data_IF_453368623129
#
_entry.id   IF_453368623129
#
_cell.length_a   1.000
_cell.length_b   1.000
_cell.length_c   1.000
_cell.angle_alpha   90.00
_cell.angle_beta   90.00
_cell.angle_gamma   90.00
#
_symmetry.space_group_name_H-M   'P 1'
#
loop_
_entity.id
_entity.type
_entity.pdbx_description
1 polymer ?
2 non-polymer ?
3 water ?
#
# COMPACT_ATOMS: atom_id res chain seq x y z
N UNK A 4 16.67 -2.73 -12.17
CA UNK A 4 16.54 -1.44 -12.84
C UNK A 4 15.07 -1.15 -13.08
N UNK A 5 14.21 -1.53 -12.12
CA UNK A 5 12.78 -1.22 -12.27
C UNK A 5 12.46 0.25 -12.43
N UNK A 6 12.92 1.08 -11.51
CA UNK A 6 12.66 2.51 -11.59
C UNK A 6 13.39 3.15 -12.75
N UNK A 7 14.59 2.64 -13.06
CA UNK A 7 15.31 3.24 -14.20
C UNK A 7 14.56 2.97 -15.51
N UNK A 8 14.00 1.76 -15.58
CA UNK A 8 13.27 1.35 -16.75
C UNK A 8 11.89 1.97 -16.94
N UNK A 9 11.13 2.07 -15.86
CA UNK A 9 9.78 2.60 -15.96
C UNK A 9 9.67 4.06 -15.57
N UNK A 10 10.59 4.52 -14.74
CA UNK A 10 10.63 5.91 -14.34
C UNK A 10 9.36 6.51 -13.76
N UNK A 11 8.96 7.65 -14.26
CA UNK A 11 7.81 8.39 -13.75
C UNK A 11 6.53 7.64 -14.00
N UNK A 12 5.82 7.29 -12.93
CA UNK A 12 4.51 6.65 -13.11
C UNK A 12 3.44 7.73 -13.14
N UNK A 13 2.34 7.47 -13.86
CA UNK A 13 1.22 8.40 -13.90
C UNK A 13 -0.03 7.57 -14.21
N UNK A 14 -1.16 8.24 -14.20
CA UNK A 14 -2.44 7.60 -14.51
C UNK A 14 -2.90 8.07 -15.89
N UNK A 15 -3.21 7.08 -16.73
CA UNK A 15 -3.71 7.39 -18.07
C UNK A 15 -4.98 6.56 -18.33
N UNK A 16 -6.13 7.17 -18.56
CA UNK A 16 -7.36 6.43 -18.77
C UNK A 16 -7.63 5.39 -17.68
N UNK A 17 -7.39 5.78 -16.43
CA UNK A 17 -7.65 4.98 -15.25
C UNK A 17 -6.69 3.84 -15.04
N UNK A 18 -5.54 3.86 -15.71
CA UNK A 18 -4.56 2.80 -15.60
C UNK A 18 -3.22 3.35 -15.12
N UNK A 19 -2.52 2.56 -14.29
CA UNK A 19 -1.16 2.95 -13.94
C UNK A 19 -0.25 2.67 -15.14
N UNK A 20 0.51 3.70 -15.56
CA UNK A 20 1.41 3.56 -16.70
C UNK A 20 2.79 4.13 -16.35
N UNK A 21 3.78 3.70 -17.12
CA UNK A 21 5.14 4.20 -16.98
C UNK A 21 5.31 5.45 -17.84
N UNK A 22 6.55 5.92 -17.87
CA UNK A 22 6.84 7.18 -18.57
C UNK A 22 6.78 7.07 -20.08
N UNK A 23 6.61 5.87 -20.60
CA UNK A 23 6.41 5.68 -22.03
C UNK A 23 4.93 5.43 -22.31
N UNK A 24 4.09 5.50 -21.27
CA UNK A 24 2.67 5.30 -21.45
C UNK A 24 2.23 3.85 -21.48
N UNK A 25 3.11 2.91 -21.16
CA UNK A 25 2.80 1.50 -21.12
C UNK A 25 2.27 1.09 -19.75
N UNK A 26 1.28 0.18 -19.78
CA UNK A 26 0.75 -0.31 -18.49
C UNK A 26 1.82 -1.03 -17.68
N UNK A 27 1.85 -0.74 -16.38
CA UNK A 27 2.78 -1.34 -15.47
C UNK A 27 2.01 -1.84 -14.23
N UNK A 28 2.47 -2.94 -13.69
CA UNK A 28 1.84 -3.52 -12.51
C UNK A 28 2.92 -3.72 -11.44
N UNK A 29 2.69 -3.12 -10.28
CA UNK A 29 3.61 -3.25 -9.15
C UNK A 29 3.11 -4.35 -8.21
N UNK A 30 4.06 -5.16 -7.73
CA UNK A 30 3.72 -6.22 -6.79
C UNK A 30 4.79 -6.25 -5.71
N UNK A 31 4.37 -6.21 -4.45
CA UNK A 31 5.36 -6.19 -3.37
C UNK A 31 4.75 -6.48 -2.01
N UNK A 32 5.52 -6.11 -1.01
CA UNK A 32 5.14 -6.34 0.37
C UNK A 32 4.95 -5.02 1.11
N UNK A 33 4.05 -5.11 2.10
CA UNK A 33 3.90 -4.08 3.09
C UNK A 33 4.58 -4.51 4.39
N UNK A 34 5.20 -3.56 5.09
CA UNK A 34 5.65 -3.84 6.46
C UNK A 34 4.39 -4.01 7.28
N UNK A 35 4.56 -4.47 8.52
CA UNK A 35 3.49 -4.41 9.52
C UNK A 35 3.70 -3.05 10.20
N UNK A 36 3.14 -2.75 11.36
CA UNK A 36 3.30 -1.42 11.95
C UNK A 36 4.77 -1.14 12.23
N UNK A 37 5.25 0.03 11.79
CA UNK A 37 6.66 0.39 12.04
C UNK A 37 7.03 0.59 13.50
N UNK A 38 6.05 0.83 14.35
CA UNK A 38 6.28 0.98 15.79
C UNK A 38 6.48 -0.35 16.48
N UNK A 39 6.18 -1.45 15.80
CA UNK A 39 6.27 -2.78 16.38
C UNK A 39 7.27 -3.69 15.70
N UNK A 40 7.34 -3.65 14.37
CA UNK A 40 8.15 -4.59 13.58
C UNK A 40 9.04 -3.86 12.57
N UNK A 41 9.56 -2.73 13.03
CA UNK A 41 10.46 -1.90 12.26
C UNK A 41 11.78 -2.54 11.90
N UNK A 42 12.22 -3.56 12.70
CA UNK A 42 13.48 -4.21 12.42
C UNK A 42 13.49 -4.96 11.11
N UNK A 43 12.32 -5.33 10.56
CA UNK A 43 12.25 -5.99 9.27
C UNK A 43 12.26 -5.02 8.09
N UNK A 44 12.35 -3.73 8.34
CA UNK A 44 12.42 -2.73 7.28
C UNK A 44 13.82 -2.12 7.25
N UNK A 45 14.60 -2.55 6.27
CA UNK A 45 15.99 -2.11 6.16
C UNK A 45 16.47 -2.43 4.76
N UNK A 46 17.58 -1.84 4.32
CA UNK A 46 18.12 -2.06 2.99
C UNK A 46 18.33 -3.54 2.70
N UNK A 47 18.91 -4.30 3.64
CA UNK A 47 19.21 -5.71 3.38
C UNK A 47 17.97 -6.55 3.18
N UNK A 48 16.96 -6.40 4.00
CA UNK A 48 15.72 -7.17 3.82
C UNK A 48 14.99 -6.75 2.56
N UNK A 49 14.98 -5.46 2.23
CA UNK A 49 14.33 -5.00 1.00
C UNK A 49 15.07 -5.50 -0.23
N UNK A 50 16.41 -5.61 -0.16
CA UNK A 50 17.20 -6.11 -1.27
C UNK A 50 16.93 -7.60 -1.49
N UNK A 51 16.79 -8.32 -0.37
CA UNK A 51 16.47 -9.73 -0.42
C UNK A 51 15.10 -9.93 -1.06
N UNK A 52 14.13 -9.10 -0.66
CA UNK A 52 12.81 -9.15 -1.29
C UNK A 52 12.88 -8.85 -2.78
N UNK A 53 13.68 -7.85 -3.16
CA UNK A 53 13.82 -7.51 -4.56
C UNK A 53 14.41 -8.69 -5.34
N UNK A 54 15.50 -9.24 -4.84
CA UNK A 54 16.31 -10.21 -5.57
C UNK A 54 15.77 -11.62 -5.56
N UNK A 55 15.23 -12.05 -4.43
CA UNK A 55 14.74 -13.41 -4.27
C UNK A 55 13.25 -13.54 -4.51
N UNK A 56 12.44 -12.54 -4.14
CA UNK A 56 11.02 -12.59 -4.38
C UNK A 56 10.64 -11.90 -5.68
N UNK A 57 11.41 -10.91 -6.15
CA UNK A 57 11.02 -10.20 -7.34
C UNK A 57 10.21 -8.94 -7.03
N UNK A 58 10.12 -8.47 -5.78
CA UNK A 58 9.32 -7.26 -5.54
C UNK A 58 9.80 -6.06 -6.36
N UNK A 59 8.83 -5.19 -6.69
CA UNK A 59 9.17 -3.93 -7.34
C UNK A 59 8.55 -2.74 -6.62
N UNK A 60 7.96 -3.00 -5.45
CA UNK A 60 7.41 -1.94 -4.60
C UNK A 60 7.47 -2.39 -3.14
N UNK A 61 7.68 -1.47 -2.20
CA UNK A 61 7.65 -1.76 -0.78
C UNK A 61 6.80 -0.70 -0.10
N UNK A 62 5.91 -1.13 0.80
CA UNK A 62 5.03 -0.23 1.51
C UNK A 62 5.42 -0.10 2.99
N UNK A 63 5.69 1.12 3.43
CA UNK A 63 6.07 1.47 4.79
C UNK A 63 4.80 1.88 5.55
N UNK A 64 4.32 0.99 6.42
CA UNK A 64 3.06 1.19 7.12
C UNK A 64 3.24 1.92 8.44
N UNK A 65 3.16 3.24 8.37
CA UNK A 65 3.36 4.09 9.54
C UNK A 65 2.04 4.36 10.25
N UNK A 66 1.69 3.48 11.20
CA UNK A 66 0.51 3.70 12.00
C UNK A 66 0.63 5.07 12.66
N UNK A 67 -0.49 5.76 12.69
CA UNK A 67 -0.63 7.06 13.34
C UNK A 67 -0.99 6.87 14.82
N UNK A 68 -2.00 6.06 15.10
CA UNK A 68 -2.36 5.74 16.49
C UNK A 68 -1.71 4.41 16.87
N UNK A 69 -2.24 3.73 17.89
CA UNK A 69 -1.71 2.46 18.35
C UNK A 69 -0.22 2.50 18.68
N UNK A 70 0.21 3.57 19.31
CA UNK A 70 1.61 3.78 19.65
C UNK A 70 2.50 4.24 18.50
N UNK A 71 1.86 4.59 17.39
CA UNK A 71 2.54 5.06 16.21
C UNK A 71 2.95 6.50 16.23
N UNK A 72 2.96 7.17 15.08
CA UNK A 72 3.50 8.49 14.88
C UNK A 72 3.00 9.57 15.81
N UNK A 73 1.69 9.60 16.11
CA UNK A 73 1.16 10.64 16.99
C UNK A 73 1.72 10.53 18.40
N UNK A 74 1.85 9.33 18.93
CA UNK A 74 2.42 9.10 20.25
C UNK A 74 3.93 9.21 20.27
N UNK A 75 4.60 8.77 19.22
CA UNK A 75 6.05 8.79 19.13
C UNK A 75 6.44 8.96 17.67
N UNK A 76 6.76 10.19 17.29
CA UNK A 76 7.02 10.59 15.93
C UNK A 76 8.32 10.07 15.36
N UNK A 77 9.16 9.47 16.21
CA UNK A 77 10.43 8.89 15.79
C UNK A 77 10.28 7.87 14.69
N UNK A 78 9.12 7.21 14.56
CA UNK A 78 8.87 6.25 13.51
C UNK A 78 8.89 6.83 12.11
N UNK A 79 8.76 8.17 12.00
CA UNK A 79 8.91 8.79 10.68
C UNK A 79 10.32 8.62 10.13
N UNK A 80 11.32 8.41 11.00
CA UNK A 80 12.69 8.20 10.52
C UNK A 80 12.83 6.83 9.90
N UNK A 81 11.99 5.85 10.36
CA UNK A 81 12.02 4.52 9.74
C UNK A 81 11.38 4.58 8.36
N UNK A 82 10.32 5.40 8.20
CA UNK A 82 9.83 5.64 6.84
C UNK A 82 10.93 6.20 5.93
N UNK A 83 11.71 7.19 6.40
CA UNK A 83 12.80 7.76 5.61
C UNK A 83 13.82 6.68 5.24
N UNK A 84 14.11 5.83 6.23
CA UNK A 84 15.03 4.71 5.94
C UNK A 84 14.53 3.82 4.81
N UNK A 85 13.24 3.46 4.84
CA UNK A 85 12.65 2.65 3.76
C UNK A 85 12.65 3.38 2.42
N UNK A 86 12.36 4.66 2.38
CA UNK A 86 12.36 5.41 1.12
C UNK A 86 13.79 5.43 0.55
N UNK A 87 14.77 5.70 1.42
CA UNK A 87 16.16 5.76 0.95
C UNK A 87 16.62 4.42 0.42
N UNK A 88 16.24 3.31 1.06
CA UNK A 88 16.59 1.98 0.56
C UNK A 88 15.94 1.71 -0.78
N UNK A 89 14.66 2.09 -0.94
CA UNK A 89 13.97 1.91 -2.22
C UNK A 89 14.68 2.70 -3.33
N UNK A 90 15.13 3.91 -3.01
CA UNK A 90 15.85 4.72 -3.98
C UNK A 90 17.15 3.99 -4.35
N UNK A 91 17.85 3.52 -3.31
CA UNK A 91 19.11 2.79 -3.56
C UNK A 91 18.93 1.48 -4.30
N UNK A 92 17.80 0.78 -4.11
CA UNK A 92 17.51 -0.47 -4.76
C UNK A 92 16.74 -0.32 -6.07
N UNK A 93 16.38 0.90 -6.47
CA UNK A 93 15.69 1.17 -7.71
C UNK A 93 14.33 0.48 -7.77
N UNK A 94 13.60 0.52 -6.65
CA UNK A 94 12.22 0.06 -6.62
C UNK A 94 11.31 1.19 -6.11
N UNK A 95 10.02 0.99 -6.31
CA UNK A 95 9.03 1.98 -5.86
C UNK A 95 8.74 1.83 -4.38
N UNK A 96 8.24 2.88 -3.74
CA UNK A 96 7.97 2.83 -2.31
C UNK A 96 6.72 3.63 -1.99
N UNK A 97 5.90 3.04 -1.13
CA UNK A 97 4.67 3.71 -0.71
C UNK A 97 4.82 4.20 0.72
N UNK A 98 4.60 5.47 0.95
CA UNK A 98 4.61 6.11 2.26
C UNK A 98 3.16 6.08 2.76
N UNK A 99 2.89 5.20 3.73
CA UNK A 99 1.48 5.01 4.18
C UNK A 99 1.17 5.61 5.53
N UNK A 100 0.37 6.65 5.58
CA UNK A 100 -0.17 7.30 6.79
C UNK A 100 -1.28 6.35 7.22
N UNK A 101 -0.90 5.46 8.13
CA UNK A 101 -1.70 4.27 8.41
C UNK A 101 -2.70 4.45 9.52
N UNK A 102 -3.77 5.16 9.14
CA UNK A 102 -4.91 5.34 10.02
C UNK A 102 -5.66 4.00 10.13
N UNK A 103 -6.31 3.81 11.31
CA UNK A 103 -7.08 2.60 11.56
C UNK A 103 -8.01 2.85 12.73
N UNK A 104 -7.54 2.76 13.98
CA UNK A 104 -8.46 3.02 15.11
C UNK A 104 -8.92 4.45 15.16
N UNK A 105 -8.10 5.38 14.66
CA UNK A 105 -8.33 6.79 14.41
C UNK A 105 -9.02 6.78 13.03
N UNK A 106 -10.29 6.41 13.05
CA UNK A 106 -11.02 5.95 11.88
C UNK A 106 -11.42 7.00 10.87
N UNK A 107 -11.41 8.25 11.30
CA UNK A 107 -11.71 9.36 10.40
C UNK A 107 -10.37 10.01 10.11
N UNK A 108 -9.97 10.16 8.86
CA UNK A 108 -8.68 10.77 8.57
C UNK A 108 -8.59 12.20 9.04
N UNK A 109 -9.73 12.88 9.28
CA UNK A 109 -9.70 14.24 9.78
C UNK A 109 -9.21 14.36 11.22
N UNK A 110 -9.20 13.29 12.01
CA UNK A 110 -8.75 13.37 13.39
C UNK A 110 -7.34 13.96 13.46
N UNK A 111 -6.41 13.47 12.65
CA UNK A 111 -5.03 13.95 12.70
C UNK A 111 -4.63 14.65 11.40
N UNK A 112 -5.59 15.34 10.78
CA UNK A 112 -5.29 16.01 9.51
C UNK A 112 -4.23 17.06 9.59
N UNK A 113 -4.12 17.83 10.69
CA UNK A 113 -3.07 18.82 10.81
C UNK A 113 -1.70 18.15 10.84
N UNK A 114 -1.58 17.08 11.61
CA UNK A 114 -0.32 16.34 11.63
C UNK A 114 -0.03 15.68 10.28
N UNK A 115 -1.06 15.21 9.57
CA UNK A 115 -0.89 14.62 8.25
C UNK A 115 -0.36 15.61 7.23
N UNK A 116 -0.92 16.84 7.28
CA UNK A 116 -0.43 17.89 6.40
C UNK A 116 1.05 18.18 6.67
N UNK A 117 1.41 18.27 7.96
CA UNK A 117 2.82 18.55 8.28
C UNK A 117 3.73 17.41 7.84
N UNK A 118 3.30 16.17 8.05
CA UNK A 118 4.07 14.98 7.66
C UNK A 118 4.24 14.84 6.17
N UNK A 119 3.16 15.02 5.38
CA UNK A 119 3.27 14.97 3.94
C UNK A 119 4.00 16.15 3.35
N UNK A 120 3.97 17.32 3.97
CA UNK A 120 4.78 18.46 3.54
C UNK A 120 6.25 18.06 3.66
N UNK A 121 6.63 17.53 4.81
CA UNK A 121 8.02 17.10 5.04
C UNK A 121 8.49 16.00 4.09
N UNK A 122 7.66 14.97 3.90
CA UNK A 122 8.07 13.87 3.02
C UNK A 122 8.15 14.30 1.56
N UNK A 123 7.17 15.11 1.14
CA UNK A 123 7.22 15.57 -0.27
C UNK A 123 8.34 16.56 -0.49
N UNK A 124 8.70 17.36 0.53
CA UNK A 124 9.82 18.29 0.34
C UNK A 124 11.13 17.50 0.17
N UNK A 125 11.24 16.43 0.98
CA UNK A 125 12.46 15.65 0.96
C UNK A 125 12.60 14.80 -0.29
N UNK A 126 11.54 14.14 -0.73
CA UNK A 126 11.58 13.14 -1.77
C UNK A 126 10.80 13.43 -3.02
N UNK A 127 10.22 14.62 -3.12
CA UNK A 127 9.41 15.03 -4.23
C UNK A 127 10.06 15.12 -5.59
N UNK A 128 11.39 15.04 -5.63
CA UNK A 128 12.06 14.98 -6.93
C UNK A 128 12.65 13.60 -7.22
N UNK A 129 12.06 12.54 -6.64
CA UNK A 129 12.36 11.17 -7.01
C UNK A 129 11.10 10.50 -7.56
N UNK A 130 11.22 9.64 -8.54
CA UNK A 130 10.09 8.97 -9.15
C UNK A 130 9.64 7.74 -8.37
N UNK A 131 10.41 7.33 -7.36
CA UNK A 131 10.07 6.14 -6.61
C UNK A 131 8.86 6.27 -5.71
N UNK A 132 8.56 7.47 -5.22
CA UNK A 132 7.60 7.70 -4.14
C UNK A 132 6.15 7.75 -4.59
N UNK A 133 5.38 6.99 -3.80
CA UNK A 133 3.91 6.94 -3.93
C UNK A 133 3.35 7.32 -2.55
N UNK A 134 2.46 8.33 -2.46
CA UNK A 134 1.98 8.74 -1.15
C UNK A 134 0.63 8.11 -0.85
N UNK A 135 0.46 7.46 0.28
CA UNK A 135 -0.85 6.86 0.63
C UNK A 135 -1.33 7.61 1.88
N UNK A 136 -2.25 8.56 1.67
CA UNK A 136 -2.59 9.54 2.68
C UNK A 136 -3.55 9.12 3.75
N UNK A 137 -4.25 8.00 3.67
CA UNK A 137 -5.15 7.54 4.73
C UNK A 137 -5.45 6.07 4.49
N UNK A 138 -4.65 5.19 5.08
CA UNK A 138 -4.81 3.75 4.90
C UNK A 138 -6.24 3.26 4.76
N UNK A 139 -6.96 3.27 5.87
CA UNK A 139 -8.28 2.70 5.99
C UNK A 139 -9.28 3.50 6.80
N UNK A 140 -9.83 4.52 6.20
CA UNK A 140 -11.02 5.19 6.76
C UNK A 140 -12.07 4.11 7.08
N UNK A 141 -12.78 4.23 8.20
CA UNK A 141 -13.75 3.19 8.56
C UNK A 141 -14.80 3.80 9.49
N UNK A 142 -15.92 3.10 9.57
CA UNK A 142 -17.00 3.58 10.45
C UNK A 142 -18.15 4.09 9.61
N UNK A 143 -19.38 3.89 10.09
CA UNK A 143 -20.56 4.37 9.41
C UNK A 143 -20.63 5.87 9.28
N UNK A 144 -19.99 6.61 10.17
CA UNK A 144 -19.93 8.03 10.25
C UNK A 144 -18.81 8.66 9.41
N UNK A 145 -18.05 7.87 8.68
CA UNK A 145 -16.94 8.34 7.86
C UNK A 145 -17.25 7.94 6.41
N UNK A 146 -17.67 8.98 5.66
CA UNK A 146 -18.05 8.73 4.27
C UNK A 146 -17.13 9.49 3.30
N UNK A 147 -17.13 8.98 2.09
CA UNK A 147 -16.33 9.58 1.02
C UNK A 147 -16.65 11.06 0.88
N UNK A 148 -17.95 11.35 0.66
CA UNK A 148 -18.32 12.74 0.41
C UNK A 148 -18.15 13.67 1.59
N UNK A 149 -18.43 13.25 2.81
CA UNK A 149 -18.41 14.15 3.94
C UNK A 149 -17.05 14.22 4.62
N UNK A 150 -16.31 13.12 4.63
CA UNK A 150 -15.07 13.10 5.41
C UNK A 150 -13.83 12.86 4.55
N UNK A 151 -13.83 11.81 3.74
CA UNK A 151 -12.61 11.40 3.05
C UNK A 151 -12.20 12.33 1.93
N UNK A 152 -13.13 12.64 1.05
CA UNK A 152 -12.83 13.54 -0.08
C UNK A 152 -12.35 14.89 0.37
N UNK A 153 -13.01 15.57 1.29
CA UNK A 153 -12.55 16.86 1.82
C UNK A 153 -11.20 16.76 2.47
N UNK A 154 -10.89 15.70 3.21
CA UNK A 154 -9.56 15.45 3.77
C UNK A 154 -8.51 15.38 2.66
N UNK A 155 -8.77 14.63 1.61
CA UNK A 155 -7.84 14.52 0.49
C UNK A 155 -7.63 15.87 -0.16
N UNK A 156 -8.70 16.66 -0.25
CA UNK A 156 -8.64 17.97 -0.87
C UNK A 156 -7.90 18.98 -0.02
N UNK A 157 -7.58 18.72 1.23
CA UNK A 157 -6.68 19.53 2.03
C UNK A 157 -5.27 18.98 1.95
N UNK A 158 -5.05 17.66 1.98
CA UNK A 158 -3.70 17.10 2.00
C UNK A 158 -3.03 17.06 0.65
N UNK A 159 -3.79 16.81 -0.43
CA UNK A 159 -3.20 16.74 -1.77
C UNK A 159 -2.54 18.05 -2.13
N UNK A 160 -3.11 19.22 -1.91
CA UNK A 160 -2.48 20.49 -2.25
C UNK A 160 -1.11 20.65 -1.60
N UNK A 161 -0.97 20.23 -0.34
CA UNK A 161 0.31 20.28 0.40
C UNK A 161 1.37 19.48 -0.36
N UNK A 162 1.03 18.24 -0.75
CA UNK A 162 1.93 17.41 -1.51
C UNK A 162 2.27 18.05 -2.85
N UNK A 163 1.28 18.53 -3.57
CA UNK A 163 1.42 19.04 -4.93
C UNK A 163 2.25 20.30 -4.97
N UNK A 164 2.33 21.05 -3.88
CA UNK A 164 3.19 22.23 -3.85
C UNK A 164 4.66 21.84 -3.90
N UNK A 165 4.98 20.60 -3.50
CA UNK A 165 6.34 20.11 -3.54
C UNK A 165 6.61 19.05 -4.59
N UNK A 166 5.60 18.34 -5.03
CA UNK A 166 5.69 17.20 -5.94
C UNK A 166 4.42 17.17 -6.77
N UNK A 167 4.46 17.76 -7.94
CA UNK A 167 3.29 17.96 -8.77
C UNK A 167 2.64 16.73 -9.34
N UNK A 168 3.32 15.58 -9.44
CA UNK A 168 2.63 14.49 -10.12
C UNK A 168 2.98 13.08 -9.76
N UNK A 169 3.72 12.83 -8.68
CA UNK A 169 3.86 11.45 -8.22
C UNK A 169 2.47 10.96 -7.77
N UNK A 170 2.31 9.64 -7.82
CA UNK A 170 1.01 9.03 -7.51
C UNK A 170 0.64 9.24 -6.06
N UNK A 171 -0.66 9.55 -5.83
CA UNK A 171 -1.23 9.63 -4.50
C UNK A 171 -2.36 8.60 -4.41
N UNK A 172 -2.30 7.68 -3.44
CA UNK A 172 -3.34 6.67 -3.21
C UNK A 172 -4.22 7.18 -2.07
N UNK A 173 -5.53 7.28 -2.27
CA UNK A 173 -6.46 7.78 -1.29
C UNK A 173 -7.39 6.65 -0.83
N UNK A 174 -7.45 6.47 0.49
CA UNK A 174 -8.26 5.44 1.09
C UNK A 174 -9.74 5.68 0.83
N UNK A 175 -10.51 4.60 0.95
CA UNK A 175 -11.94 4.65 0.74
C UNK A 175 -12.68 4.18 1.99
N UNK A 176 -13.99 4.39 2.02
CA UNK A 176 -14.78 3.98 3.19
C UNK A 176 -14.80 2.50 3.46
N UNK A 177 -15.25 2.19 4.71
CA UNK A 177 -15.43 0.80 5.15
C UNK A 177 -14.15 -0.02 4.99
N UNK A 178 -13.07 0.51 5.57
CA UNK A 178 -11.76 -0.08 5.57
C UNK A 178 -11.23 -0.22 4.15
N UNK A 179 -11.36 0.86 3.37
CA UNK A 179 -10.91 0.88 1.98
C UNK A 179 -11.50 -0.23 1.12
N UNK A 180 -12.83 -0.41 1.27
CA UNK A 180 -13.55 -1.31 0.40
C UNK A 180 -14.54 -0.56 -0.50
N UNK A 181 -14.94 0.64 -0.08
CA UNK A 181 -16.04 1.34 -0.76
C UNK A 181 -15.51 2.19 -1.91
N UNK A 182 -14.99 1.49 -2.92
CA UNK A 182 -14.52 2.14 -4.13
C UNK A 182 -15.67 2.60 -5.01
N UNK A 183 -16.85 1.99 -4.81
CA UNK A 183 -18.03 2.37 -5.58
C UNK A 183 -18.39 3.83 -5.34
N UNK A 184 -18.47 4.27 -4.08
CA UNK A 184 -18.81 5.65 -3.83
C UNK A 184 -17.72 6.60 -4.30
N UNK A 185 -16.46 6.21 -4.11
CA UNK A 185 -15.37 7.09 -4.54
C UNK A 185 -15.38 7.24 -6.04
N UNK A 186 -15.65 6.15 -6.76
CA UNK A 186 -15.61 6.21 -8.24
C UNK A 186 -16.73 7.07 -8.79
N UNK A 187 -17.83 7.23 -8.08
CA UNK A 187 -18.94 8.07 -8.53
C UNK A 187 -18.71 9.53 -8.18
N UNK A 188 -17.66 9.87 -7.41
CA UNK A 188 -17.41 11.25 -7.01
C UNK A 188 -15.92 11.48 -6.87
N UNK A 189 -15.21 11.26 -7.98
CA UNK A 189 -13.77 11.27 -8.04
C UNK A 189 -13.13 12.62 -7.78
N UNK A 190 -11.89 12.54 -7.25
CA UNK A 190 -11.05 13.69 -7.02
C UNK A 190 -10.54 14.25 -8.33
N UNK A 191 -10.28 15.55 -8.34
CA UNK A 191 -9.80 16.20 -9.56
C UNK A 191 -8.37 15.85 -9.93
N UNK A 192 -7.47 15.66 -8.98
CA UNK A 192 -6.06 15.41 -9.34
C UNK A 192 -5.95 14.23 -10.28
N UNK A 193 -5.23 14.38 -11.39
CA UNK A 193 -5.09 13.38 -12.42
C UNK A 193 -4.19 12.21 -12.11
N UNK A 194 -3.42 12.32 -11.03
CA UNK A 194 -2.53 11.24 -10.64
C UNK A 194 -2.93 10.64 -9.30
N UNK A 195 -4.22 10.51 -9.09
CA UNK A 195 -4.77 9.86 -7.90
C UNK A 195 -5.23 8.45 -8.26
N UNK A 196 -5.10 7.56 -7.28
CA UNK A 196 -5.66 6.22 -7.26
C UNK A 196 -6.46 6.04 -5.96
N UNK A 197 -7.45 5.17 -5.99
CA UNK A 197 -8.24 4.86 -4.80
C UNK A 197 -7.73 3.52 -4.29
N UNK A 198 -7.62 3.39 -2.97
CA UNK A 198 -7.23 2.13 -2.36
C UNK A 198 -8.41 1.14 -2.29
N UNK A 199 -8.12 -0.10 -2.56
CA UNK A 199 -9.07 -1.20 -2.38
C UNK A 199 -8.28 -2.25 -1.62
N UNK A 200 -8.80 -2.72 -0.48
CA UNK A 200 -8.16 -3.72 0.36
C UNK A 200 -9.03 -4.96 0.53
N UNK A 201 -8.45 -6.14 0.51
CA UNK A 201 -9.24 -7.36 0.71
C UNK A 201 -8.44 -8.36 1.56
N UNK A 202 -9.19 -9.30 2.12
CA UNK A 202 -8.67 -10.42 2.87
C UNK A 202 -9.31 -11.69 2.30
N UNK A 203 -8.54 -12.69 1.97
CA UNK A 203 -8.99 -13.88 1.25
C UNK A 203 -9.92 -14.75 2.09
N UNK A 204 -9.98 -14.51 3.40
CA UNK A 204 -10.92 -15.19 4.30
C UNK A 204 -12.36 -14.79 4.05
N UNK A 205 -12.60 -13.72 3.34
CA UNK A 205 -13.93 -13.25 2.99
C UNK A 205 -14.25 -13.64 1.57
N UNK A 206 -15.44 -14.25 1.36
CA UNK A 206 -15.83 -14.67 0.01
C UNK A 206 -15.88 -13.41 -0.86
N UNK A 207 -15.12 -13.37 -1.93
CA UNK A 207 -14.94 -12.12 -2.62
C UNK A 207 -15.58 -11.80 -3.92
N UNK A 208 -16.55 -12.59 -4.37
CA UNK A 208 -17.10 -12.40 -5.72
C UNK A 208 -17.79 -11.06 -5.87
N UNK A 209 -18.57 -10.57 -4.91
CA UNK A 209 -19.22 -9.27 -5.08
C UNK A 209 -18.19 -8.15 -4.99
N UNK A 210 -17.18 -8.34 -4.13
CA UNK A 210 -16.14 -7.29 -4.02
C UNK A 210 -15.38 -7.13 -5.32
N UNK A 211 -15.09 -8.22 -6.05
CA UNK A 211 -14.50 -8.18 -7.37
C UNK A 211 -15.42 -7.41 -8.31
N UNK A 212 -16.72 -7.69 -8.26
CA UNK A 212 -17.66 -6.95 -9.12
C UNK A 212 -17.69 -5.47 -8.79
N UNK A 213 -17.48 -5.09 -7.52
CA UNK A 213 -17.44 -3.70 -7.10
C UNK A 213 -16.18 -3.01 -7.63
N UNK A 214 -15.05 -3.70 -7.60
CA UNK A 214 -13.82 -3.15 -8.16
C UNK A 214 -14.05 -2.92 -9.64
N UNK A 215 -14.67 -3.88 -10.32
CA UNK A 215 -14.97 -3.70 -11.73
C UNK A 215 -15.85 -2.49 -11.97
N UNK A 216 -16.88 -2.27 -11.17
CA UNK A 216 -17.75 -1.10 -11.30
C UNK A 216 -16.90 0.17 -11.22
N UNK A 217 -16.01 0.26 -10.24
CA UNK A 217 -15.14 1.42 -10.08
C UNK A 217 -14.23 1.63 -11.26
N UNK A 218 -13.60 0.56 -11.77
CA UNK A 218 -12.75 0.64 -12.95
C UNK A 218 -13.56 1.14 -14.14
N UNK A 219 -14.83 0.71 -14.26
CA UNK A 219 -15.70 1.15 -15.32
C UNK A 219 -16.07 2.63 -15.26
N UNK A 220 -15.86 3.31 -14.14
CA UNK A 220 -16.11 4.74 -14.03
C UNK A 220 -14.84 5.52 -14.35
N UNK A 221 -13.78 4.81 -14.74
CA UNK A 221 -12.51 5.45 -15.03
C UNK A 221 -11.65 5.70 -13.81
N UNK A 222 -12.02 5.21 -12.64
CA UNK A 222 -11.21 5.37 -11.44
C UNK A 222 -10.06 4.39 -11.44
N UNK A 223 -8.86 4.82 -11.07
CA UNK A 223 -7.71 3.92 -10.97
C UNK A 223 -7.65 3.34 -9.57
N UNK A 224 -7.37 2.05 -9.48
CA UNK A 224 -7.39 1.37 -8.19
C UNK A 224 -6.05 0.75 -7.87
N UNK A 225 -5.57 0.95 -6.66
CA UNK A 225 -4.32 0.31 -6.21
C UNK A 225 -4.69 -0.57 -5.02
N UNK A 226 -4.37 -1.87 -5.10
CA UNK A 226 -4.70 -2.76 -3.96
C UNK A 226 -3.53 -2.64 -2.99
N UNK A 227 -3.51 -1.55 -2.21
CA UNK A 227 -2.33 -1.20 -1.40
C UNK A 227 -2.18 -2.08 -0.17
N UNK A 228 -3.14 -2.93 0.09
CA UNK A 228 -3.04 -3.88 1.19
C UNK A 228 -3.98 -5.04 0.95
N UNK A 229 -3.47 -6.27 1.05
CA UNK A 229 -4.37 -7.43 0.99
C UNK A 229 -3.70 -8.57 1.76
N UNK A 230 -4.53 -9.47 2.26
CA UNK A 230 -3.96 -10.61 3.00
C UNK A 230 -4.59 -11.93 2.57
N UNK A 231 -3.86 -13.01 2.88
CA UNK A 231 -4.32 -14.36 2.62
C UNK A 231 -5.21 -14.84 3.77
N UNK A 232 -5.34 -14.10 4.84
CA UNK A 232 -6.00 -14.48 6.05
C UNK A 232 -7.44 -13.96 6.05
N UNK A 233 -8.08 -14.06 7.22
CA UNK A 233 -9.36 -13.42 7.44
C UNK A 233 -9.07 -11.92 7.64
N UNK A 234 -10.13 -11.13 7.76
CA UNK A 234 -10.04 -9.68 7.87
C UNK A 234 -9.37 -9.12 9.11
N UNK A 235 -9.19 -9.91 10.14
CA UNK A 235 -8.46 -9.56 11.34
C UNK A 235 -6.96 -9.66 11.13
N UNK A 236 -6.52 -10.29 10.04
CA UNK A 236 -5.10 -10.52 9.80
C UNK A 236 -4.71 -11.91 10.29
N UNK A 237 -5.67 -12.62 10.89
CA UNK A 237 -5.40 -13.96 11.41
C UNK A 237 -6.50 -14.91 10.99
N UNK A 238 -6.75 -15.98 11.76
CA UNK A 238 -7.78 -16.94 11.47
C UNK A 238 -7.63 -17.87 10.30
N UNK A 239 -6.50 -18.39 9.89
CA UNK A 239 -6.49 -19.31 8.77
C UNK A 239 -5.92 -18.67 7.53
N UNK A 240 -5.41 -19.49 6.63
CA UNK A 240 -4.85 -19.02 5.36
C UNK A 240 -5.82 -19.56 4.31
N UNK A 241 -6.21 -18.74 3.36
CA UNK A 241 -7.23 -19.07 2.37
C UNK A 241 -6.67 -18.93 0.96
N UNK A 242 -5.80 -19.88 0.60
CA UNK A 242 -5.07 -19.80 -0.65
C UNK A 242 -5.90 -19.97 -1.89
N UNK A 243 -7.01 -20.71 -1.86
CA UNK A 243 -7.84 -20.83 -3.06
C UNK A 243 -8.44 -19.47 -3.42
N UNK A 244 -9.03 -18.82 -2.43
CA UNK A 244 -9.63 -17.50 -2.70
C UNK A 244 -8.55 -16.47 -3.00
N UNK A 245 -7.36 -16.60 -2.38
CA UNK A 245 -6.30 -15.65 -2.70
C UNK A 245 -5.90 -15.81 -4.15
N UNK A 246 -5.83 -17.05 -4.66
CA UNK A 246 -5.48 -17.25 -6.07
C UNK A 246 -6.51 -16.61 -6.99
N UNK A 247 -7.79 -16.76 -6.66
CA UNK A 247 -8.84 -16.11 -7.46
C UNK A 247 -8.55 -14.59 -7.52
N UNK A 248 -8.26 -13.96 -6.37
CA UNK A 248 -7.95 -12.52 -6.39
C UNK A 248 -6.67 -12.21 -7.15
N UNK A 249 -5.63 -13.03 -7.03
CA UNK A 249 -4.39 -12.83 -7.79
C UNK A 249 -4.67 -12.82 -9.29
N UNK A 250 -5.46 -13.81 -9.75
CA UNK A 250 -5.78 -13.86 -11.20
C UNK A 250 -6.60 -12.67 -11.62
N UNK A 251 -7.54 -12.24 -10.79
CA UNK A 251 -8.38 -11.08 -11.02
C UNK A 251 -7.52 -9.82 -11.17
N UNK A 252 -6.58 -9.65 -10.25
CA UNK A 252 -5.70 -8.48 -10.28
C UNK A 252 -4.84 -8.47 -11.53
N UNK A 253 -4.36 -9.64 -11.96
CA UNK A 253 -3.59 -9.70 -13.20
C UNK A 253 -4.44 -9.32 -14.39
N UNK A 254 -5.68 -9.83 -14.48
CA UNK A 254 -6.54 -9.50 -15.60
C UNK A 254 -6.89 -8.03 -15.67
N UNK A 255 -6.97 -7.38 -14.51
CA UNK A 255 -7.33 -5.96 -14.47
C UNK A 255 -6.12 -5.05 -14.32
N UNK A 256 -4.91 -5.58 -14.38
CA UNK A 256 -3.66 -4.88 -14.20
C UNK A 256 -3.62 -3.99 -12.95
N UNK A 257 -4.01 -4.67 -11.85
CA UNK A 257 -4.02 -3.97 -10.57
C UNK A 257 -2.72 -4.25 -9.80
N UNK A 258 -2.13 -3.17 -9.33
CA UNK A 258 -0.91 -3.20 -8.51
C UNK A 258 -1.28 -3.57 -7.08
N UNK A 259 -0.35 -4.20 -6.35
CA UNK A 259 -0.68 -4.64 -5.00
C UNK A 259 0.53 -4.79 -4.08
N UNK A 260 0.20 -4.74 -2.79
CA UNK A 260 1.14 -4.91 -1.70
C UNK A 260 0.50 -5.88 -0.69
N UNK A 261 1.19 -6.94 -0.37
CA UNK A 261 0.68 -7.92 0.60
C UNK A 261 1.00 -7.54 2.05
N UNK A 262 0.04 -7.83 2.94
CA UNK A 262 0.15 -7.63 4.37
C UNK A 262 0.44 -9.00 5.02
N UNK A 263 1.57 -9.20 5.68
CA UNK A 263 2.60 -8.22 5.90
C UNK A 263 3.93 -8.91 6.21
N UNK A 264 5.00 -8.14 6.22
CA UNK A 264 6.34 -8.61 6.48
C UNK A 264 6.68 -8.52 7.97
N UNK A 265 6.33 -9.62 8.64
CA UNK A 265 6.62 -9.76 10.07
C UNK A 265 6.60 -11.23 10.45
N UNK A 266 7.15 -11.52 11.63
CA UNK A 266 7.16 -12.88 12.15
C UNK A 266 6.07 -13.12 13.18
N UNK A 267 5.20 -12.12 13.33
CA UNK A 267 4.08 -12.18 14.25
C UNK A 267 3.28 -13.46 14.04
N UNK A 268 2.83 -14.06 15.17
CA UNK A 268 2.10 -15.31 15.05
C UNK A 268 0.64 -15.11 14.68
N UNK A 269 0.42 -14.76 13.42
CA UNK A 269 -0.89 -14.56 12.80
C UNK A 269 -0.77 -15.01 11.35
N UNK A 270 -1.86 -15.54 10.80
CA UNK A 270 -1.85 -16.14 9.49
C UNK A 270 -1.35 -15.29 8.34
N UNK A 271 -1.66 -13.99 8.40
CA UNK A 271 -1.21 -13.12 7.30
C UNK A 271 0.28 -12.80 7.34
N UNK A 272 0.96 -13.05 8.45
CA UNK A 272 2.40 -12.76 8.52
C UNK A 272 3.16 -13.64 7.57
N UNK A 273 4.08 -13.07 6.80
CA UNK A 273 4.85 -13.81 5.82
C UNK A 273 6.01 -14.64 6.40
N UNK A 274 6.45 -14.30 7.59
CA UNK A 274 7.66 -14.95 8.13
C UNK A 274 7.36 -15.75 9.38
N UNK A 275 8.22 -16.72 9.65
CA UNK A 275 8.16 -17.52 10.87
C UNK A 275 9.13 -16.90 11.87
N UNK A 276 8.96 -17.25 13.13
CA UNK A 276 9.70 -16.75 14.27
C UNK A 276 11.19 -16.60 14.18
N UNK A 277 11.93 -17.46 13.49
CA UNK A 277 13.38 -17.37 13.38
C UNK A 277 13.92 -16.70 12.13
N UNK A 278 13.07 -16.03 11.37
CA UNK A 278 13.48 -15.32 10.17
C UNK A 278 14.34 -14.10 10.52
N UNK A 279 15.46 -14.04 9.84
CA UNK A 279 16.41 -12.94 10.08
C UNK A 279 15.78 -11.65 9.61
N UNK A 280 15.88 -10.59 10.34
CA UNK A 280 15.33 -9.30 9.96
C UNK A 280 16.05 -8.70 8.77
N UNK A 281 17.22 -9.19 8.41
CA UNK A 281 17.98 -8.66 7.27
C UNK A 281 17.90 -9.55 6.04
N UNK A 282 16.95 -10.50 6.05
CA UNK A 282 16.69 -11.33 4.89
C UNK A 282 17.42 -12.66 4.82
N UNK A 283 17.44 -13.28 3.64
CA UNK A 283 18.12 -14.53 3.38
C UNK A 283 17.36 -15.78 3.81
N UNK A 284 16.05 -15.64 3.94
CA UNK A 284 15.14 -16.63 4.44
C UNK A 284 15.12 -17.94 3.63
N UNK A 285 15.17 -19.01 4.46
CA UNK A 285 15.08 -20.34 3.87
C UNK A 285 13.59 -20.64 3.73
N UNK A 286 13.24 -21.72 3.05
CA UNK A 286 11.86 -22.15 2.84
C UNK A 286 11.15 -22.33 4.16
N UNK A 287 11.82 -22.90 5.19
CA UNK A 287 11.28 -23.08 6.50
C UNK A 287 11.04 -21.80 7.30
N UNK A 288 11.67 -20.68 6.97
CA UNK A 288 11.52 -19.42 7.66
C UNK A 288 10.33 -18.63 7.08
N UNK A 289 9.75 -19.14 6.00
CA UNK A 289 8.57 -18.47 5.43
C UNK A 289 7.33 -19.17 5.94
N UNK A 290 6.28 -18.42 6.25
CA UNK A 290 5.01 -19.01 6.66
C UNK A 290 4.34 -19.50 5.39
N UNK A 291 3.20 -20.20 5.56
CA UNK A 291 2.39 -20.66 4.45
C UNK A 291 1.93 -19.48 3.59
N UNK A 292 1.58 -18.38 4.20
CA UNK A 292 1.25 -17.15 3.48
C UNK A 292 2.47 -16.60 2.75
N UNK A 293 3.63 -16.47 3.40
CA UNK A 293 4.81 -15.93 2.74
C UNK A 293 5.26 -16.77 1.56
N UNK A 294 5.20 -18.12 1.71
CA UNK A 294 5.57 -19.00 0.63
C UNK A 294 4.72 -18.75 -0.62
N UNK A 295 3.41 -18.64 -0.39
CA UNK A 295 2.49 -18.35 -1.49
C UNK A 295 2.73 -16.99 -2.13
N UNK A 296 2.87 -15.94 -1.32
CA UNK A 296 3.10 -14.60 -1.88
C UNK A 296 4.40 -14.54 -2.66
N UNK A 297 5.48 -15.15 -2.14
CA UNK A 297 6.76 -15.20 -2.82
C UNK A 297 6.62 -15.86 -4.17
N UNK A 298 5.85 -16.96 -4.20
CA UNK A 298 5.64 -17.67 -5.46
C UNK A 298 4.91 -16.82 -6.48
N UNK A 299 3.87 -16.11 -5.99
CA UNK A 299 3.13 -15.24 -6.90
C UNK A 299 4.01 -14.17 -7.52
N UNK A 300 4.89 -13.55 -6.73
CA UNK A 300 5.75 -12.49 -7.28
C UNK A 300 6.83 -13.05 -8.18
N UNK A 301 7.38 -14.21 -7.82
CA UNK A 301 8.42 -14.83 -8.66
C UNK A 301 7.86 -15.24 -10.01
N UNK A 302 6.62 -15.72 -10.02
CA UNK A 302 5.92 -16.13 -11.23
C UNK A 302 5.69 -14.95 -12.16
N UNK A 303 5.41 -13.79 -11.56
CA UNK A 303 5.18 -12.59 -12.33
C UNK A 303 6.43 -12.25 -13.16
#
# INVERSE_FOLDING_TARGET
>A
DNDSVVEEHGQLSISNGELVNERGEQVQLKGMSSHGLQWYGQFVNYESMKWLRDDWGINVFRAAMYTSSGGYIDDPSVKEKVKEAVEAAIDLDIYVIIDWHILSDNDPNIYKEEAKDFFDEMSELYGDYPNVIYEIANEPNGSDVTWGNQIKPYAEEVIPIIRNNDPNNIIIVGTGTWSQDVHHAADNQLADPNVMYAFHFYAGTHGQNLRDQVDYALDQGAAIFVSEWGTSAATGDGGVFLDEAQVWIDFMDERNLSWANWSLTHKDESSAALMPGANPTGGWTEAELSPSGTFVREKIRES
#
